data_IF_824799714015
#
_entry.id   IF_824799714015
#
_cell.length_a   1.000
_cell.length_b   1.000
_cell.length_c   1.000
_cell.angle_alpha   90.00
_cell.angle_beta   90.00
_cell.angle_gamma   90.00
#
_symmetry.space_group_name_H-M   'P 1'
#
loop_
_entity.id
_entity.type
_entity.pdbx_description
1 polymer ?
#
# COMPACT_ATOMS: atom_id res chain seq x y z
N UNK A 1 0.32 -11.88 -12.14
CA UNK A 1 0.40 -10.71 -13.13
C UNK A 1 -1.31 -10.51 -12.97
N UNK A 2 -1.56 -9.20 -12.95
CA UNK A 2 -2.83 -8.86 -13.25
C UNK A 2 -3.06 -8.52 -14.72
N UNK A 3 -4.52 -8.60 -15.18
CA UNK A 3 -5.13 -8.87 -16.11
C UNK A 3 -5.59 -7.54 -17.11
N UNK A 4 -5.65 -6.34 -16.10
CA UNK A 4 -6.40 -5.56 -16.47
C UNK A 4 -5.61 -4.10 -15.71
N UNK A 5 -5.62 -2.75 -16.08
CA UNK A 5 -5.59 -2.30 -15.56
C UNK A 5 -6.05 -1.77 -13.95
N UNK A 6 -7.96 -2.15 -13.88
CA UNK A 6 -8.25 -2.52 -12.67
C UNK A 6 -7.81 -3.47 -11.73
N UNK A 7 -7.24 -4.37 -11.97
CA UNK A 7 -6.68 -5.42 -11.53
C UNK A 7 -5.33 -5.08 -11.03
N UNK A 8 -4.65 -4.31 -11.66
CA UNK A 8 -3.46 -3.52 -10.91
C UNK A 8 -4.11 -2.61 -10.34
N UNK A 9 -4.76 -2.37 -9.83
CA UNK A 9 -5.14 -0.66 -9.19
C UNK A 9 -6.01 -1.18 -8.06
N UNK A 10 -6.73 -2.34 -7.82
CA UNK A 10 -7.48 -2.79 -7.17
C UNK A 10 -6.88 -3.90 -6.21
N UNK A 11 -5.04 -4.36 -6.90
CA UNK A 11 -4.07 -5.06 -6.10
C UNK A 11 -3.47 -3.60 -5.23
N UNK A 12 -3.36 -2.47 -5.90
CA UNK A 12 -2.13 -1.58 -5.12
C UNK A 12 -3.30 -1.05 -3.99
N UNK A 13 -4.09 -1.20 -4.23
CA UNK A 13 -5.45 -0.47 -2.86
C UNK A 13 -5.36 -1.83 -1.43
N UNK A 14 -5.96 -3.13 -2.01
CA UNK A 14 -5.52 -4.14 -1.33
C UNK A 14 -4.18 -4.11 -0.76
N UNK A 15 -2.96 -4.43 -1.16
CA UNK A 15 -1.93 -4.40 -0.84
C UNK A 15 -1.23 -2.98 0.25
N UNK A 16 -1.79 -2.13 -0.23
CA UNK A 16 -1.90 -0.95 1.08
C UNK A 16 -1.89 -1.14 2.53
N UNK A 17 -3.76 -1.62 2.47
CA UNK A 17 -4.10 -1.97 3.26
C UNK A 17 -3.91 -3.08 4.11
N UNK A 18 -3.32 -4.22 3.65
CA UNK A 18 -2.61 -4.94 4.15
C UNK A 18 -1.38 -4.70 4.86
N UNK A 19 -0.52 -4.13 4.45
CA UNK A 19 0.77 -3.22 5.19
C UNK A 19 0.33 -2.42 5.98
N UNK A 20 -0.49 -2.04 6.00
CA UNK A 20 -1.38 -0.74 7.23
C UNK A 20 -1.74 -1.78 8.09
N UNK A 21 -2.07 -2.94 8.04
CA UNK A 21 -2.63 -4.02 9.36
C UNK A 21 -1.73 -4.60 9.87
N UNK A 22 -0.62 -4.82 9.00
CA UNK A 22 1.11 -5.44 9.39
C UNK A 22 1.57 -4.46 10.08
N UNK A 23 2.04 -3.10 10.19
CA UNK A 23 2.27 -2.01 10.53
C UNK A 23 1.14 -1.73 11.94
N UNK A 24 0.45 -1.76 12.19
CA UNK A 24 -0.47 -2.05 13.31
C UNK A 24 -0.49 -3.15 14.46
N UNK A 25 0.35 -4.29 14.06
CA UNK A 25 0.73 -5.79 14.58
C UNK A 25 2.28 -5.29 15.11
N UNK A 26 3.11 -4.45 14.37
CA UNK A 26 4.33 -4.40 15.17
C UNK A 26 4.38 -3.38 15.96
N UNK A 27 3.59 -2.72 16.42
CA UNK A 27 3.75 -2.15 17.79
C UNK A 27 2.49 -0.90 17.72
N UNK A 28 2.62 0.03 18.56
CA UNK A 28 1.20 0.41 19.26
C UNK A 28 1.25 1.93 18.50
N UNK A 29 0.14 2.41 17.43
CA UNK A 29 0.42 3.67 17.00
C UNK A 29 -0.98 4.03 17.18
N UNK A 30 -0.99 5.34 17.36
CA UNK A 30 -2.31 6.37 17.81
C UNK A 30 -3.24 5.92 16.49
N UNK A 31 -2.61 6.37 15.67
CA UNK A 31 -3.37 7.03 13.62
C UNK A 31 -3.54 5.48 13.45
N UNK A 32 -3.25 4.11 13.64
CA UNK A 32 -3.57 2.88 13.39
C UNK A 32 -4.40 2.31 14.19
N UNK A 33 -4.47 2.55 15.69
CA UNK A 33 -5.48 1.59 16.49
C UNK A 33 -6.63 2.65 16.38
N UNK A 34 -7.37 3.74 15.89
CA UNK A 34 -8.11 4.35 16.23
C UNK A 34 -8.78 4.03 14.52
N UNK A 35 -7.75 3.57 13.35
CA UNK A 35 -8.39 3.74 12.19
C UNK A 35 -9.97 2.44 11.73
N UNK A 36 -10.92 3.46 11.24
CA UNK A 36 -12.26 2.25 10.69
C UNK A 36 -11.68 1.12 9.79
N UNK A 37 -10.48 1.53 8.89
CA UNK A 37 -10.26 0.55 7.83
C UNK A 37 -9.15 -0.29 7.97
N UNK A 38 -8.81 -0.36 9.22
CA UNK A 38 -7.72 -1.35 9.89
C UNK A 38 -8.55 -2.34 10.81
N UNK A 39 -10.02 -1.93 11.10
CA UNK A 39 -11.17 -2.77 11.98
C UNK A 39 -11.74 -3.93 10.41
N UNK A 40 -11.69 -3.45 9.24
CA UNK A 40 -12.22 -4.40 7.83
C UNK A 40 -11.73 -5.55 7.74
N UNK A 41 -12.25 -6.79 7.30
CA UNK A 41 -11.83 -7.56 6.91
C UNK A 41 -10.76 -7.34 5.80
N UNK A 42 -9.57 -8.03 5.25
CA UNK A 42 -8.91 -7.64 3.87
C UNK A 42 -9.60 -8.71 2.78
N UNK A 43 -9.86 -9.59 3.19
CA UNK A 43 -11.05 -10.40 2.36
C UNK A 43 -12.52 -10.06 1.80
N UNK A 44 -12.97 -9.20 2.86
CA UNK A 44 -14.16 -8.04 2.86
C UNK A 44 -13.83 -7.31 1.45
N UNK A 45 -12.96 -6.03 2.32
CA UNK A 45 -12.23 -5.55 0.89
C UNK A 45 -11.70 -5.84 -0.12
N UNK A 46 -10.77 -6.69 -0.76
CA UNK A 46 -10.85 -7.41 -1.60
C UNK A 46 -11.86 -7.27 -2.50
N UNK A 47 -13.02 -8.17 -1.95
CA UNK A 47 -14.60 -8.34 -2.80
C UNK A 47 -15.42 -7.39 -3.08
N UNK A 48 -15.09 -6.05 -1.71
CA UNK A 48 -16.18 -4.84 -2.19
C UNK A 48 -15.13 -4.14 -3.22
N UNK A 49 -13.77 -3.63 -3.68
CA UNK A 49 -12.96 -3.35 -4.49
C UNK A 49 -13.76 -3.68 -6.16
N UNK A 50 -13.96 -4.87 -6.32
CA UNK A 50 -14.11 -5.31 -7.50
C UNK A 50 -15.16 -4.44 -8.79
N UNK A 51 -14.65 -3.86 -8.89
CA UNK A 51 -15.67 -3.03 -10.16
C UNK A 51 -16.04 -2.09 -9.32
N UNK A 52 -15.64 -1.43 -8.51
CA UNK A 52 -16.03 0.01 -7.84
C UNK A 52 -14.57 0.81 -7.70
N UNK A 53 -14.62 1.47 -8.96
CA UNK A 53 -14.15 2.46 -9.59
C UNK A 53 -14.04 3.57 -8.32
N UNK A 54 -14.97 4.31 -7.68
CA UNK A 54 -15.22 5.42 -6.48
C UNK A 54 -14.51 4.77 -4.98
N UNK A 55 -14.73 3.57 -4.83
CA UNK A 55 -14.35 3.22 -3.28
C UNK A 55 -13.23 2.66 -3.92
N UNK A 56 -12.52 2.16 -4.71
CA UNK A 56 -10.51 2.04 -5.06
C UNK A 56 -10.40 3.46 -4.98
N UNK A 57 -11.01 4.42 -5.77
CA UNK A 57 -10.23 6.16 -5.28
C UNK A 57 -9.92 6.01 -4.10
N UNK A 58 -11.19 5.83 -3.23
CA UNK A 58 -10.98 6.05 -1.71
C UNK A 58 -10.41 5.48 -0.76
N UNK A 59 -10.45 3.77 -1.21
CA UNK A 59 -9.31 2.98 -0.51
C UNK A 59 -7.46 3.68 -0.47
N UNK A 60 -7.56 3.88 -1.68
CA UNK A 60 -6.25 4.61 -2.02
C UNK A 60 -5.76 5.58 -1.23
N UNK A 61 -6.85 6.78 -1.71
CA UNK A 61 -6.61 8.25 -0.73
C UNK A 61 -6.03 7.82 0.74
N UNK A 62 -6.97 6.90 1.42
CA UNK A 62 -7.57 6.82 2.75
C UNK A 62 -6.20 5.81 3.25
N UNK A 63 -6.22 5.01 2.50
CA UNK A 63 -4.56 3.79 2.57
C UNK A 63 -3.57 4.80 2.62
N UNK A 64 -3.32 6.14 1.81
CA UNK A 64 -1.65 6.83 1.43
C UNK A 64 -1.69 7.72 2.09
N UNK A 65 -2.91 8.69 2.95
CA UNK A 65 -3.30 9.37 3.79
C UNK A 65 -2.95 8.87 5.16
N UNK A 66 -3.31 7.85 5.64
CA UNK A 66 -2.89 7.25 6.94
C UNK A 66 -1.59 6.67 7.02
N UNK A 67 -0.94 6.05 5.99
CA UNK A 67 0.65 5.49 5.57
C UNK A 67 1.52 6.96 6.18
N UNK A 68 1.03 8.09 5.41
CA UNK A 68 1.74 9.34 5.75
C UNK A 68 1.82 9.98 6.99
N UNK A 69 0.23 9.44 7.76
CA UNK A 69 0.68 9.95 9.36
C UNK A 69 0.98 9.08 10.57
N UNK A 70 0.97 8.02 9.48
CA UNK A 70 1.73 6.36 10.18
C UNK A 70 3.55 7.02 10.55
N UNK A 71 3.86 7.07 9.27
CA UNK A 71 5.10 7.54 9.04
C UNK A 71 5.60 8.70 9.92
N UNK A 72 4.79 10.01 10.24
CA UNK A 72 5.12 10.80 10.88
C UNK A 72 5.19 10.86 12.45
N UNK A 73 4.36 9.92 13.07
CA UNK A 73 4.40 9.17 14.34
C UNK A 73 5.49 8.32 14.51
N UNK A 74 6.16 7.50 13.86
CA UNK A 74 7.11 6.45 13.89
C UNK A 74 8.38 7.50 14.36
N UNK A 75 8.70 7.00 15.72
CA UNK A 75 10.41 7.43 15.94
C UNK A 75 11.39 6.87 14.87
N UNK A 76 12.38 7.39 15.43
CA UNK A 76 13.42 7.49 13.99
C UNK A 76 13.89 6.07 14.65
N UNK A 77 14.29 5.73 15.69
CA UNK A 77 14.80 4.72 16.63
C UNK A 77 13.97 3.43 16.05
N UNK A 78 13.32 3.63 15.44
CA UNK A 78 11.57 2.40 15.44
C UNK A 78 12.39 1.68 13.94
N UNK A 79 12.90 2.24 13.15
CA UNK A 79 13.33 2.22 12.07
C UNK A 79 14.29 1.12 11.74
N UNK A 80 15.16 0.70 12.74
CA UNK A 80 15.97 -0.10 13.22
C UNK A 80 15.81 -1.15 13.52
N UNK A 81 14.86 -1.34 14.10
CA UNK A 81 13.88 -2.30 15.24
C UNK A 81 13.87 -3.68 14.14
N UNK A 82 13.73 -4.98 14.60
CA UNK A 82 13.22 -6.23 13.80
C UNK A 82 11.94 -6.46 14.34
N UNK A 83 10.92 -6.77 13.05
CA UNK A 83 9.13 -7.07 12.82
C UNK A 83 9.06 -8.23 12.88
N UNK A 84 8.37 -8.99 13.09
CA UNK A 84 8.29 -10.07 12.19
C UNK A 84 6.49 -9.96 11.72
N UNK A 85 6.34 -10.89 10.95
CA UNK A 85 5.11 -10.69 9.97
C UNK A 85 4.74 -12.44 9.14
N UNK A 86 3.91 -12.73 9.10
CA UNK A 86 3.39 -13.83 8.26
C UNK A 86 3.45 -13.32 6.52
N UNK A 87 3.88 -13.97 5.60
CA UNK A 87 3.56 -13.47 4.25
C UNK A 87 1.67 -14.10 3.86
N UNK A 88 1.67 -13.87 2.83
CA UNK A 88 0.15 -14.49 2.19
C UNK A 88 0.08 -15.94 2.10
N UNK A 89 1.40 -16.45 1.64
CA UNK A 89 1.14 -17.58 1.65
C UNK A 89 1.55 -18.37 2.66
N UNK A 90 1.74 -17.83 4.37
CA UNK A 90 1.31 -18.29 5.37
C UNK A 90 3.05 -18.47 5.95
N UNK A 91 4.34 -17.99 5.55
CA UNK A 91 5.65 -17.81 5.79
C UNK A 91 5.75 -16.63 7.06
N UNK A 92 6.66 -17.16 7.52
CA UNK A 92 6.90 -16.37 8.95
C UNK A 92 8.26 -15.34 8.25
N UNK A 93 8.58 -14.39 8.48
CA UNK A 93 9.54 -13.45 7.95
C UNK A 93 9.61 -12.52 8.81
N UNK A 94 11.28 -12.17 8.92
CA UNK A 94 11.92 -11.35 10.11
C UNK A 94 12.54 -10.01 9.19
N UNK A 95 12.60 -8.85 9.19
CA UNK A 95 12.94 -7.79 8.92
C UNK A 95 13.58 -6.72 9.35
N UNK A 96 13.85 -5.89 9.33
CA UNK A 96 14.14 -4.30 9.24
C UNK A 96 13.14 -3.29 9.12
N UNK A 97 12.51 -3.02 10.27
CA UNK A 97 11.54 -1.98 10.27
C UNK A 97 11.38 -1.40 8.76
N UNK A 98 12.39 0.04 8.70
CA UNK A 98 12.57 0.72 7.36
C UNK A 98 12.69 -0.54 5.63
N UNK A 99 12.93 -1.69 5.93
CA UNK A 99 12.81 -2.67 5.23
C UNK A 99 11.40 -2.82 4.93
N UNK A 100 10.50 -2.83 5.30
CA UNK A 100 8.88 -3.08 5.28
C UNK A 100 8.24 -2.29 4.39
N UNK A 101 9.06 -0.88 4.70
CA UNK A 101 7.93 0.66 4.72
C UNK A 101 8.73 0.76 3.09
N UNK A 102 10.13 0.39 2.73
CA UNK A 102 10.66 0.52 1.44
C UNK A 102 10.08 -0.42 0.78
N UNK A 103 9.41 -1.66 1.10
CA UNK A 103 8.85 -2.80 0.58
C UNK A 103 7.61 -2.17 -0.17
N UNK A 104 6.70 -1.35 0.73
CA UNK A 104 5.77 -0.75 -0.03
C UNK A 104 5.53 0.27 -0.92
N UNK A 105 6.67 1.22 -0.52
CA UNK A 105 7.05 2.32 -1.61
C UNK A 105 8.04 1.67 -3.26
N UNK A 106 8.09 0.61 -3.29
CA UNK A 106 9.21 0.06 -4.31
C UNK A 106 7.72 -0.66 -4.90
N UNK A 107 6.67 -1.55 -4.04
CA UNK A 107 6.01 -2.15 -4.75
C UNK A 107 4.75 -0.57 -5.15
N UNK A 108 4.21 0.27 -4.95
CA UNK A 108 3.74 1.32 -5.43
C UNK A 108 4.57 1.82 -6.61
N UNK A 109 5.30 1.71 -6.58
CA UNK A 109 6.51 2.17 -7.95
C UNK A 109 6.43 0.92 -8.78
N UNK A 110 6.06 0.36 -8.20
CA UNK A 110 6.33 -1.18 -9.54
C UNK A 110 5.07 -0.80 -10.40
N UNK A 111 4.32 -0.86 -9.52
CA UNK A 111 2.36 -1.21 -9.89
C UNK A 111 2.16 0.28 -11.02
N UNK A 112 2.71 1.22 -10.64
CA UNK A 112 2.80 2.36 -11.07
C UNK A 112 3.64 2.91 -12.65
N UNK A 113 4.72 1.88 -12.51
CA UNK A 113 5.34 1.35 -13.92
C UNK A 113 4.66 0.49 -14.80
N UNK A 114 4.03 -0.20 -14.55
CA UNK A 114 3.35 -1.45 -15.26
C UNK A 114 2.04 -0.50 -16.15
N UNK A 115 1.15 0.41 -14.97
CA UNK A 115 0.10 1.17 -15.64
C UNK A 115 0.50 2.27 -16.55
N UNK A 116 1.57 3.02 -16.00
CA UNK A 116 2.47 3.66 -17.27
C UNK A 116 2.58 3.35 -18.71
N UNK A 117 3.41 2.09 -18.54
CA UNK A 117 3.71 1.50 -19.97
C UNK A 117 2.41 0.86 -20.68
N UNK A 118 1.13 0.55 -19.52
CA UNK A 118 0.23 0.17 -20.40
C UNK A 118 -0.82 1.44 -21.09
N UNK A 119 -0.32 2.35 -20.45
CA UNK A 119 -0.93 3.93 -20.67
C UNK A 119 -0.25 4.51 -22.32
N UNK A 120 1.41 4.20 -22.04
CA UNK A 120 2.02 4.47 -23.25
C UNK A 120 1.68 3.90 -24.69
N UNK A 121 1.55 2.64 -24.21
CA UNK A 121 1.12 1.83 -25.23
C UNK A 121 -0.34 1.85 -26.10
N UNK A 122 -1.64 2.54 -25.47
CA UNK A 122 -2.80 3.03 -26.08
C UNK A 122 -2.46 4.41 -26.01
N UNK A 123 -1.49 5.03 -26.29
CA UNK A 123 -1.29 6.55 -26.65
C UNK A 123 -1.56 7.55 -25.67
N UNK A 124 -2.39 7.11 -24.38
CA UNK A 124 -2.87 8.08 -23.76
C UNK A 124 -1.35 8.55 -22.71
N UNK A 125 -1.29 9.67 -22.34
CA UNK A 125 0.04 10.69 -22.11
C UNK A 125 -0.56 10.43 -20.30
N UNK A 126 1.06 10.22 -19.94
CA UNK A 126 1.12 9.85 -18.53
C UNK A 126 2.54 10.42 -17.93
N UNK A 127 2.44 10.19 -16.90
CA UNK A 127 3.63 10.53 -15.82
C UNK A 127 3.88 9.53 -14.40
N UNK A 128 3.40 8.68 -14.65
CA UNK A 128 2.97 7.28 -13.58
C UNK A 128 4.12 6.85 -13.11
N UNK A 129 4.85 6.46 -13.83
CA UNK A 129 6.10 5.96 -13.30
C UNK A 129 7.38 7.01 -12.49
N UNK A 130 7.02 8.49 -12.49
CA UNK A 130 7.83 9.37 -12.36
C UNK A 130 7.68 9.90 -10.68
N UNK A 131 9.01 9.37 -9.82
CA UNK A 131 9.13 10.22 -9.04
C UNK A 131 8.72 11.58 -8.38
N UNK A 132 9.46 11.73 -9.12
CA UNK A 132 10.51 13.64 -9.27
C UNK A 132 9.25 14.59 -9.21
N UNK A 133 8.24 14.37 -9.70
CA UNK A 133 6.95 14.91 -10.54
C UNK A 133 6.15 14.98 -9.47
N UNK A 134 6.26 14.04 -8.16
CA UNK A 134 5.34 14.16 -7.28
C UNK A 134 5.99 14.91 -5.87
N UNK A 135 7.05 15.45 -5.79
CA UNK A 135 7.99 15.72 -4.73
C UNK A 135 7.91 17.34 -4.88
N UNK A 136 7.36 18.17 -3.90
CA UNK A 136 7.38 19.51 -3.64
C UNK A 136 8.16 19.93 -3.77
#
# INVERSE_FOLDING_TARGET
YFKSIDGIAEHMAWAQALWLKRFASFGRYACLEDSPLLARSLDELKAELKGDSEGLRSLLRDTSDLLARFIDELPEEEFERRVRYRTTDGNELERTFWHTIMQVLNHGTHHRGELSAILDMNGVKNDLNSFVSYMP
#
